data_IF_168993262988
#
_entry.id   IF_168993262988
#
_cell.length_a   1.000
_cell.length_b   1.000
_cell.length_c   1.000
_cell.angle_alpha   90.00
_cell.angle_beta   90.00
_cell.angle_gamma   90.00
#
_symmetry.space_group_name_H-M   'P 1'
#
loop_
_entity.id
_entity.type
_entity.pdbx_description
1 polymer ?
#
# COMPACT_ATOMS: atom_id res chain seq x y z
N UNK A 1 11.97 -50.85 -7.45
CA UNK A 1 10.89 -50.03 -7.75
C UNK A 1 10.34 -49.63 -5.66
N UNK A 2 10.67 -49.04 -5.62
CA UNK A 2 9.87 -47.96 -4.33
C UNK A 2 9.54 -46.42 -4.23
N UNK A 3 8.30 -45.89 -4.08
CA UNK A 3 8.08 -44.59 -4.38
C UNK A 3 7.77 -43.89 -2.82
N UNK A 4 8.71 -43.17 -2.14
CA UNK A 4 8.32 -42.59 -0.98
C UNK A 4 8.00 -41.24 -1.11
N UNK A 5 6.49 -40.99 -1.14
CA UNK A 5 5.55 -40.09 -0.58
C UNK A 5 6.14 -39.17 0.24
N UNK A 6 6.37 -37.89 -0.36
CA UNK A 6 6.65 -36.79 0.28
C UNK A 6 5.58 -35.97 1.42
N UNK A 7 4.85 -36.40 2.32
CA UNK A 7 4.32 -35.57 3.12
C UNK A 7 4.88 -34.53 3.46
N UNK A 8 4.75 -33.31 3.02
CA UNK A 8 4.88 -31.81 3.29
C UNK A 8 3.88 -30.81 3.53
N UNK A 9 3.18 -31.27 4.71
CA UNK A 9 3.18 -29.85 6.00
C UNK A 9 2.25 -29.14 5.56
N UNK A 10 0.99 -29.41 6.03
CA UNK A 10 -0.21 -28.00 6.26
C UNK A 10 0.89 -26.71 7.20
N UNK A 11 0.28 -25.17 6.37
CA UNK A 11 0.80 -24.53 7.40
C UNK A 11 -0.50 -23.42 7.72
N UNK A 12 -0.87 -24.21 8.91
CA UNK A 12 -1.77 -23.47 9.67
C UNK A 12 -1.28 -21.80 10.53
N UNK A 13 -1.55 -20.89 10.00
CA UNK A 13 -1.75 -19.79 10.94
C UNK A 13 -1.18 -19.98 12.28
N UNK A 14 -0.09 -18.69 12.16
CA UNK A 14 0.69 -18.32 13.62
C UNK A 14 1.88 -17.29 14.06
N UNK A 15 0.51 -15.95 14.38
CA UNK A 15 1.20 -14.73 14.66
C UNK A 15 1.98 -14.16 13.68
N UNK A 16 1.52 -12.92 13.66
CA UNK A 16 2.44 -11.58 12.99
C UNK A 16 2.04 -10.21 14.13
N UNK A 17 2.45 -10.71 14.98
CA UNK A 17 3.25 -8.80 15.90
C UNK A 17 4.47 -8.74 15.21
N UNK A 18 4.77 -8.32 14.35
CA UNK A 18 5.56 -7.06 13.80
C UNK A 18 5.09 -5.82 13.64
N UNK A 19 5.31 -5.33 14.77
CA UNK A 19 5.47 -3.82 14.93
C UNK A 19 6.83 -3.43 13.63
N UNK A 20 6.29 -3.75 12.18
CA UNK A 20 7.15 -3.27 11.50
C UNK A 20 7.11 -2.67 10.31
N UNK A 21 6.94 -0.83 10.72
CA UNK A 21 7.21 -0.29 9.67
C UNK A 21 8.51 0.02 8.69
N UNK A 22 9.15 -1.34 8.12
CA UNK A 22 10.80 -1.10 7.98
C UNK A 22 10.54 -1.58 6.07
N UNK A 23 9.58 -2.58 5.80
CA UNK A 23 9.88 -3.18 4.88
C UNK A 23 8.28 -3.04 3.93
N UNK A 24 8.18 -1.48 3.28
CA UNK A 24 7.44 -1.22 2.31
C UNK A 24 7.72 -2.64 1.08
N UNK A 25 6.56 -3.57 0.54
CA UNK A 25 5.64 -4.81 -0.09
C UNK A 25 6.42 -4.12 -1.02
N UNK A 26 7.34 -4.85 -1.84
CA UNK A 26 7.77 -4.72 -3.52
C UNK A 26 6.80 -4.91 -4.10
N UNK A 27 5.60 -5.22 -4.35
CA UNK A 27 4.44 -5.80 -5.43
C UNK A 27 2.82 -4.92 -4.64
N UNK A 28 2.06 -4.55 -5.28
CA UNK A 28 0.72 -4.04 -4.92
C UNK A 28 -0.24 -5.44 -4.29
N UNK A 29 0.08 -6.46 -5.10
CA UNK A 29 -0.22 -7.80 -4.86
C UNK A 29 0.37 -8.22 -3.47
N UNK A 30 1.63 -8.38 -2.79
CA UNK A 30 1.83 -8.66 -1.76
C UNK A 30 1.16 -7.05 -0.44
N UNK A 31 1.03 -6.34 -1.12
CA UNK A 31 0.53 -4.98 -0.13
C UNK A 31 -0.66 -5.41 -0.16
N UNK A 32 -2.04 -5.57 -0.97
CA UNK A 32 -3.31 -6.16 -0.89
C UNK A 32 -3.11 -7.60 0.55
N UNK A 33 -2.08 -8.30 0.40
CA UNK A 33 -2.67 -9.56 1.12
C UNK A 33 -1.48 -9.33 2.38
N UNK A 34 -1.52 -8.41 2.85
CA UNK A 34 -1.09 -7.95 4.97
C UNK A 34 -2.48 -8.22 5.57
N UNK A 35 -2.22 -8.53 6.78
CA UNK A 35 -3.48 -8.53 7.45
C UNK A 35 -4.07 -7.36 7.51
N UNK A 36 -3.63 -6.26 7.81
CA UNK A 36 -3.19 -4.94 8.08
C UNK A 36 -4.57 -4.39 6.83
N UNK A 37 -4.19 -4.51 5.78
CA UNK A 37 -5.29 -4.52 4.27
C UNK A 37 -6.27 -4.93 4.23
N UNK A 38 -5.90 -6.16 4.88
CA UNK A 38 -7.64 -6.86 5.01
C UNK A 38 -8.57 -6.52 6.30
N UNK A 39 -7.99 -6.12 7.54
CA UNK A 39 -8.35 -5.20 8.84
C UNK A 39 -9.24 -3.87 8.24
N UNK A 40 -8.29 -3.02 7.17
CA UNK A 40 -9.04 -2.21 6.79
C UNK A 40 -10.38 -1.70 6.17
N UNK A 41 -9.78 -2.59 4.91
CA UNK A 41 -11.02 -2.73 3.95
C UNK A 41 -12.01 -3.60 4.71
N UNK A 42 -12.32 -4.25 5.93
CA UNK A 42 -13.32 -4.78 6.49
C UNK A 42 -13.87 -3.85 7.76
N UNK A 43 -13.05 -2.91 8.10
CA UNK A 43 -13.56 -1.58 9.00
C UNK A 43 -14.31 -0.60 8.17
N UNK A 44 -13.84 -0.45 6.37
CA UNK A 44 -14.83 0.63 5.48
C UNK A 44 -15.80 -0.57 4.93
N UNK A 45 -15.57 -1.30 5.35
CA UNK A 45 -17.50 -2.25 5.05
C UNK A 45 -18.31 -2.10 6.08
N UNK A 46 -17.69 -3.02 7.22
CA UNK A 46 -18.82 -3.05 8.28
C UNK A 46 -18.93 -1.46 9.03
N UNK A 47 -18.57 -0.19 8.21
CA UNK A 47 -19.41 0.45 9.14
C UNK A 47 -19.80 1.47 7.73
N UNK A 48 -19.76 0.83 6.79
CA UNK A 48 -20.46 1.82 5.36
C UNK A 48 -19.40 2.96 4.97
N UNK A 49 -18.37 3.05 5.28
CA UNK A 49 -17.03 4.89 5.36
C UNK A 49 -16.84 4.43 3.59
N UNK A 50 -17.76 3.71 2.39
CA UNK A 50 -17.05 3.78 1.56
C UNK A 50 -16.68 5.04 0.76
N UNK A 51 -18.10 5.56 0.98
CA UNK A 51 -17.96 7.22 0.15
C UNK A 51 -16.74 8.04 1.07
N UNK A 52 -16.73 8.36 2.24
CA UNK A 52 -15.57 8.90 2.89
C UNK A 52 -14.40 8.29 2.62
N UNK A 53 -13.79 7.06 2.70
CA UNK A 53 -13.13 6.75 2.24
C UNK A 53 -11.94 6.93 1.20
N UNK A 54 -13.35 7.03 -0.27
CA UNK A 54 -12.93 7.65 -1.53
C UNK A 54 -12.41 9.29 -1.45
N UNK A 55 -13.67 9.93 -1.19
CA UNK A 55 -13.12 11.32 -0.24
C UNK A 55 -11.86 11.73 -0.05
N UNK A 56 -11.26 10.88 1.02
CA UNK A 56 -10.23 11.30 1.69
C UNK A 56 -8.93 11.22 0.63
N UNK A 57 -9.19 9.66 0.07
CA UNK A 57 -7.89 9.28 -0.47
C UNK A 57 -8.07 10.16 -2.00
N UNK A 58 -9.23 10.48 -2.81
CA UNK A 58 -8.98 11.42 -4.02
C UNK A 58 -8.14 12.90 -3.71
N UNK A 59 -8.43 13.25 -2.37
CA UNK A 59 -8.51 14.55 -1.50
C UNK A 59 -6.56 14.16 -1.48
N UNK A 60 -6.64 13.54 -1.01
CA UNK A 60 -4.72 13.09 -0.90
C UNK A 60 -4.40 12.82 -2.09
N UNK A 61 -5.00 12.18 -3.09
CA UNK A 61 -4.17 11.86 -4.86
C UNK A 61 -4.13 13.85 -5.70
N UNK A 62 -4.99 14.51 -5.46
CA UNK A 62 -4.98 16.01 -5.50
C UNK A 62 -3.71 16.48 -4.83
N UNK A 63 -3.99 16.99 -3.75
CA UNK A 63 -2.44 16.82 -2.90
C UNK A 63 -1.40 16.60 -3.50
N UNK A 64 -1.07 15.44 -3.92
CA UNK A 64 -0.08 15.00 -4.60
C UNK A 64 0.19 15.24 -6.02
N UNK A 65 -0.78 15.41 -6.50
CA UNK A 65 -0.68 16.06 -8.03
C UNK A 65 -0.57 17.43 -7.91
N UNK A 66 -0.79 18.24 -7.03
CA UNK A 66 -0.27 19.70 -7.18
C UNK A 66 1.23 19.89 -6.58
N UNK A 67 1.76 19.34 -5.44
CA UNK A 67 2.63 19.40 -5.19
C UNK A 67 4.03 18.76 -6.31
N UNK A 68 3.30 17.62 -7.02
CA UNK A 68 4.09 17.34 -8.67
C UNK A 68 4.24 18.84 -9.27
N UNK A 69 3.46 19.29 -9.57
CA UNK A 69 3.28 20.00 -10.17
C UNK A 69 4.20 21.34 -9.43
N UNK A 70 3.81 22.24 -8.62
CA UNK A 70 5.06 22.79 -7.71
C UNK A 70 5.95 22.49 -7.99
N UNK A 71 6.74 21.59 -7.56
CA UNK A 71 8.12 20.94 -7.77
C UNK A 71 8.41 20.97 -9.45
N UNK A 72 7.88 20.69 -10.52
CA UNK A 72 8.35 21.19 -11.55
C UNK A 72 8.06 22.51 -12.39
N UNK A 73 7.18 23.54 -11.52
CA UNK A 73 7.20 24.77 -11.50
C UNK A 73 8.38 25.54 -10.97
N UNK A 74 9.19 25.40 -10.28
CA UNK A 74 9.94 25.94 -9.11
C UNK A 74 11.56 25.27 -10.02
N UNK A 75 11.60 24.22 -10.75
CA UNK A 75 12.34 23.42 -11.70
C UNK A 75 12.61 24.52 -12.60
N UNK A 76 11.04 25.06 -13.74
CA UNK A 76 11.88 25.75 -14.41
C UNK A 76 12.20 27.46 -14.03
N UNK A 77 11.54 27.71 -12.88
CA UNK A 77 12.31 29.38 -12.50
C UNK A 77 13.36 29.13 -12.09
N UNK A 78 13.94 28.23 -11.83
CA UNK A 78 15.25 27.63 -11.33
C UNK A 78 16.08 28.10 -12.64
N UNK A 79 16.58 27.04 -13.88
CA UNK A 79 16.85 26.63 -14.70
C UNK A 79 16.61 28.68 -15.96
N UNK A 80 15.68 29.21 -15.33
CA UNK A 80 15.43 30.06 -16.10
C UNK A 80 16.42 32.02 -15.78
N UNK A 81 16.67 31.41 -14.50
CA UNK A 81 17.47 32.76 -13.71
C UNK A 81 18.88 32.48 -14.06
N UNK A 82 19.70 31.41 -14.33
CA UNK A 82 21.28 31.03 -14.82
C UNK A 82 21.14 31.34 -15.87
N UNK A 83 20.72 32.12 -17.07
CA UNK A 83 21.35 32.05 -18.34
C UNK A 83 21.00 33.44 -19.03
#
# INVERSE_FOLDING_TARGET
>A
MEKAKTSRKAKASGNTEQTGAEQLPSSFKKFRQLPEMEAFYRFIYENDLRKEGKAIIDRLLMSRKAEKLAARSSKKKSAKVVN
#
